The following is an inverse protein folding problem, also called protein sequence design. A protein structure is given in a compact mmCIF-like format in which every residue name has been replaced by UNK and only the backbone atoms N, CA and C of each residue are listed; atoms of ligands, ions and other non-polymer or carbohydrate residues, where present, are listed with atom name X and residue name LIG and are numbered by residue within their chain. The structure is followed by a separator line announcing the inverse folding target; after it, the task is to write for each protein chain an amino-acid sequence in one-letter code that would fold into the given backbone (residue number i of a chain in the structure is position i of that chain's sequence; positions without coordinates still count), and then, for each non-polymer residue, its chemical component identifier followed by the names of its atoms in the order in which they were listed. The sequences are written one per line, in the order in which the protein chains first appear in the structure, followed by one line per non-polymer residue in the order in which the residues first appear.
data_IF_166452614202
#
_entry.id   IF_166452614202
#
_cell.length_a   1.000
_cell.length_b   1.000
_cell.length_c   1.000
_cell.angle_alpha   90.00
_cell.angle_beta   90.00
_cell.angle_gamma   90.00
#
_symmetry.space_group_name_H-M   'P 1'
#
loop_
_entity.id
_entity.type
_entity.pdbx_description
1 polymer ?
#
# COMPACT_ATOMS: atom_id res chain seq x y z
N UNK A 1 18.69 -9.63 -13.22
CA UNK A 1 17.30 -9.49 -13.36
C UNK A 1 16.93 -9.17 -11.76
N UNK A 2 16.33 -7.82 -11.27
CA UNK A 2 16.37 -6.90 -10.14
C UNK A 2 15.29 -8.24 -9.38
N UNK A 3 15.44 -8.52 -8.46
CA UNK A 3 15.28 -9.32 -7.89
C UNK A 3 13.26 -8.81 -7.29
N UNK A 4 12.52 -8.79 -8.38
CA UNK A 4 11.01 -8.30 -7.59
C UNK A 4 10.28 -8.82 -6.66
N UNK A 5 9.47 -8.07 -6.08
CA UNK A 5 8.71 -8.61 -4.38
C UNK A 5 7.06 -8.26 -5.27
N UNK A 6 5.96 -8.94 -4.30
CA UNK A 6 4.75 -8.69 -4.30
C UNK A 6 3.97 -8.71 -3.02
N UNK A 7 3.18 -7.42 -3.90
CA UNK A 7 2.37 -6.97 -2.40
C UNK A 7 1.57 -7.42 -2.30
N UNK A 8 1.61 -8.01 -0.81
CA UNK A 8 0.11 -8.91 -0.57
C UNK A 8 -0.56 -8.10 0.15
N UNK A 9 -0.50 -7.61 1.16
CA UNK A 9 -1.10 -6.14 1.85
C UNK A 9 -0.88 -5.69 2.93
N UNK A 10 -1.05 -4.33 3.38
CA UNK A 10 -0.86 -3.62 4.38
C UNK A 10 -1.76 -4.34 5.35
N UNK A 11 -0.80 -4.01 7.05
CA UNK A 11 -1.50 -4.65 7.75
C UNK A 11 -1.77 -3.22 9.40
N UNK A 12 -2.33 -3.11 9.85
CA UNK A 12 -2.42 -2.67 10.84
C UNK A 12 -2.26 -0.99 10.78
N UNK A 13 -1.87 -0.02 9.52
CA UNK A 13 -1.78 0.95 9.35
C UNK A 13 -3.03 1.80 10.15
N UNK A 14 -1.72 2.64 11.04
CA UNK A 14 -2.60 3.43 12.36
C UNK A 14 -1.91 4.57 13.10
N UNK A 15 -2.48 5.62 13.12
CA UNK A 15 -2.07 6.86 13.44
C UNK A 15 -1.65 7.08 14.76
N UNK A 16 -1.14 7.71 15.65
CA UNK A 16 -1.03 7.35 16.93
C UNK A 16 -2.33 8.68 17.69
N UNK A 17 -2.87 9.43 16.46
CA UNK A 17 -3.72 10.77 17.03
C UNK A 17 -4.11 11.46 15.45
N UNK A 18 -4.81 12.01 15.66
CA UNK A 18 -5.36 13.32 14.35
C UNK A 18 -4.62 13.52 13.72
N UNK A 19 -3.77 14.26 14.74
CA UNK A 19 -2.67 15.40 14.06
C UNK A 19 -1.08 14.82 13.60
N UNK A 20 -1.31 13.31 13.75
CA UNK A 20 -0.02 12.49 13.64
C UNK A 20 0.66 12.67 11.61
N UNK A 21 1.76 13.25 11.69
CA UNK A 21 2.38 13.21 10.54
C UNK A 21 2.80 11.93 9.74
N UNK A 22 2.96 10.84 10.45
CA UNK A 22 3.35 9.76 10.40
C UNK A 22 2.52 8.20 10.92
N UNK A 23 2.22 7.32 10.33
CA UNK A 23 1.78 6.34 10.56
C UNK A 23 2.58 4.78 10.81
N UNK A 24 2.39 4.11 11.64
CA UNK A 24 3.08 2.64 11.39
C UNK A 24 2.43 1.71 10.94
N UNK A 25 2.28 0.68 10.15
CA UNK A 25 1.58 -0.42 9.60
C UNK A 25 2.86 -1.85 9.32
N UNK A 26 2.38 -2.79 9.33
CA UNK A 26 3.15 -3.85 7.98
C UNK A 26 2.68 -4.00 7.07
N UNK A 27 3.75 -3.91 6.24
CA UNK A 27 3.86 -4.02 4.64
C UNK A 27 4.04 -6.21 4.65
N UNK A 28 3.10 -6.80 3.72
CA UNK A 28 3.09 -8.34 3.66
C UNK A 28 3.51 -8.45 2.30
N UNK A 29 4.80 -9.15 2.21
CA UNK A 29 5.05 -9.68 0.70
C UNK A 29 5.92 -10.93 0.92
N UNK A 30 6.07 -10.88 -0.55
CA UNK A 30 6.72 -11.91 -1.04
C UNK A 30 7.62 -11.98 -2.16
N UNK A 31 8.47 -12.71 -2.45
CA UNK A 31 9.42 -13.12 -3.60
C UNK A 31 8.49 -13.35 -4.84
N UNK A 32 8.21 -12.41 -6.23
CA UNK A 32 7.51 -13.10 -6.97
C UNK A 32 7.68 -13.99 -7.76
N UNK A 33 6.47 -15.14 -7.87
CA UNK A 33 6.87 -16.34 -8.02
C UNK A 33 6.92 -17.27 -7.06
N UNK A 34 7.33 -16.57 -6.09
CA UNK A 34 8.01 -17.87 -4.82
C UNK A 34 6.74 -18.54 -4.28
N UNK A 35 6.69 -20.22 -4.07
CA UNK A 35 5.83 -21.10 -3.08
C UNK A 35 5.90 -20.80 -2.19
N UNK A 36 6.89 -20.30 -1.25
CA UNK A 36 7.82 -19.66 -0.16
C UNK A 36 7.60 -18.83 0.94
N UNK A 37 7.41 -18.71 2.22
CA UNK A 37 6.83 -18.06 3.21
C UNK A 37 6.96 -15.95 3.07
N UNK A 38 5.75 -15.75 3.20
CA UNK A 38 5.28 -14.40 3.86
C UNK A 38 6.32 -13.61 4.57
N UNK A 39 7.23 -12.57 3.74
CA UNK A 39 7.52 -11.36 4.91
C UNK A 39 6.71 -10.56 5.48
N UNK A 40 7.25 -9.95 6.58
CA UNK A 40 6.33 -9.05 6.97
C UNK A 40 7.54 -7.84 7.41
N UNK A 41 7.37 -6.93 6.85
CA UNK A 41 8.15 -5.46 7.27
C UNK A 41 7.31 -4.64 7.69
N UNK A 42 7.72 -4.01 8.95
CA UNK A 42 7.64 -3.01 9.86
C UNK A 42 7.41 -1.84 8.93
N UNK A 43 6.80 -0.61 8.36
CA UNK A 43 7.06 0.08 7.56
C UNK A 43 6.31 1.75 8.84
N UNK A 44 7.08 2.85 8.11
CA UNK A 44 6.48 3.62 8.82
C UNK A 44 6.13 4.56 7.68
N UNK A 45 4.76 5.42 7.08
CA UNK A 45 4.46 6.14 6.58
C UNK A 45 4.05 7.48 6.56
N UNK A 46 4.48 8.73 5.67
CA UNK A 46 4.23 9.95 5.94
C UNK A 46 2.63 10.08 5.74
N UNK A 47 1.91 10.76 6.02
CA UNK A 47 0.59 11.49 5.76
C UNK A 47 0.72 11.84 4.22
N UNK A 48 1.62 12.67 3.82
CA UNK A 48 2.26 13.15 2.57
C UNK A 48 1.95 12.06 1.43
N UNK A 49 2.59 10.92 2.11
CA UNK A 49 2.79 9.68 0.75
C UNK A 49 1.15 9.29 0.90
N UNK A 50 0.69 9.17 1.98
CA UNK A 50 -0.85 8.23 1.65
C UNK A 50 -1.74 8.90 1.06
N UNK A 51 -1.68 10.49 0.77
CA UNK A 51 -2.33 11.04 0.05
C UNK A 51 -1.98 11.52 -1.02
N UNK A 52 -0.53 10.53 -1.32
CA UNK A 52 -0.16 10.99 -3.34
C UNK A 52 -0.87 9.25 -3.20
N UNK A 53 -0.54 8.15 -2.13
CA UNK A 53 -1.05 6.75 -3.00
C UNK A 53 -2.68 7.09 -3.25
N UNK A 54 -3.35 7.63 -2.45
CA UNK A 54 -4.65 7.67 -2.45
C UNK A 54 -5.37 8.50 -3.86
N UNK A 55 -4.86 9.10 -4.67
CA UNK A 55 -5.02 9.35 -5.58
C UNK A 55 -4.38 9.25 -6.71
N UNK A 56 -3.19 8.52 -6.61
CA UNK A 56 -2.93 7.36 -7.28
C UNK A 56 -3.17 5.95 -7.90
N UNK A 57 -3.69 5.16 -6.92
CA UNK A 57 -4.37 4.21 -6.79
C UNK A 57 -6.05 4.55 -7.29
N UNK A 58 -6.95 5.76 -6.89
CA UNK A 58 -7.77 6.07 -7.00
C UNK A 58 -8.23 6.17 -8.55
N UNK A 59 -7.14 6.81 -8.93
CA UNK A 59 -6.97 7.07 -10.32
C UNK A 59 -6.94 6.02 -11.51
N UNK A 60 -5.94 4.85 -11.35
CA UNK A 60 -5.56 3.86 -11.51
C UNK A 60 -6.96 2.96 -11.44
N UNK A 61 -7.52 2.20 -10.39
CA UNK A 61 -8.39 1.75 -9.80
C UNK A 61 -9.96 2.02 -10.92
N UNK A 62 -10.34 3.46 -10.90
CA UNK A 62 -11.20 4.00 -11.55
C UNK A 62 -10.68 3.26 -13.45
N UNK A 63 -9.67 3.39 -13.75
CA UNK A 63 -9.19 3.50 -15.26
C UNK A 63 -9.12 1.28 -15.49
N UNK A 64 -8.93 0.78 -14.31
CA UNK A 64 -8.61 -0.53 -14.46
C UNK A 64 -9.97 -1.40 -14.58
N UNK A 65 -11.24 -0.86 -13.39
CA UNK A 65 -12.16 -1.53 -13.33
C UNK A 65 -13.54 -0.77 -14.04
N UNK A 66 -13.30 0.09 -15.15
CA UNK A 66 -14.25 0.39 -16.01
C UNK A 66 -15.16 1.34 -15.27
N UNK A 67 -15.15 1.63 -13.84
CA UNK A 67 -16.34 3.14 -13.19
C UNK A 67 -15.96 4.08 -14.19
N UNK A 68 -16.84 4.66 -14.55
CA UNK A 68 -17.26 5.80 -15.00
C UNK A 68 -17.14 6.35 -13.67
N UNK A 69 -16.65 7.53 -13.15
CA UNK A 69 -17.19 8.53 -11.90
C UNK A 69 -18.17 8.90 -12.10
N UNK A 70 -18.92 8.38 -11.72
CA UNK A 70 -20.51 8.67 -11.47
C UNK A 70 -21.11 10.30 -11.40
N UNK A 71 -21.69 10.87 -12.20
CA UNK A 71 -22.00 12.15 -12.16
C UNK A 71 -22.78 12.52 -11.22
#
# INVERSE_FOLDING_TARGET
MAEGWELLTLRGLAAIDERAEAFTGTLVIHRLGSPEPVESVTVEVKRTVLREMHETLGRLLARSTGLKKGR
#
